data_IF_768100334121
#
_entry.id   IF_768100334121
#
_cell.length_a   1.000
_cell.length_b   1.000
_cell.length_c   1.000
_cell.angle_alpha   90.00
_cell.angle_beta   90.00
_cell.angle_gamma   90.00
#
_symmetry.space_group_name_H-M   'P 1'
#
loop_
_entity.id
_entity.type
_entity.pdbx_description
1 polymer ?
#
# COMPACT_ATOMS: atom_id res chain seq x y z
N UNK A 1 -1.12 23.23 5.58
CA UNK A 1 0.00 22.93 5.56
C UNK A 1 -0.59 21.26 5.38
N UNK A 2 0.40 20.78 4.53
CA UNK A 2 0.55 19.31 4.74
C UNK A 2 0.35 18.53 5.99
N UNK A 3 -0.25 17.19 6.16
CA UNK A 3 -0.11 16.93 7.18
C UNK A 3 1.25 15.82 7.08
N UNK A 4 1.78 15.60 5.93
CA UNK A 4 2.94 15.01 5.88
C UNK A 4 3.94 15.83 6.13
N UNK A 5 4.12 17.26 5.49
CA UNK A 5 5.04 18.46 5.65
C UNK A 5 5.45 18.70 7.06
N UNK A 6 4.42 18.37 7.90
CA UNK A 6 4.08 18.60 9.65
C UNK A 6 5.20 16.83 10.00
N UNK A 7 4.21 15.82 9.65
CA UNK A 7 4.89 14.80 10.20
C UNK A 7 6.46 14.25 9.95
N UNK A 8 6.98 14.55 8.52
CA UNK A 8 8.36 14.14 8.43
C UNK A 8 9.44 14.61 9.04
N UNK A 9 9.81 16.11 9.51
CA UNK A 9 10.66 16.18 10.58
C UNK A 9 10.55 15.93 11.59
N UNK A 10 9.50 15.66 12.27
CA UNK A 10 8.76 15.34 13.11
C UNK A 10 9.18 13.20 13.50
N UNK A 11 8.75 12.73 12.28
CA UNK A 11 9.18 11.67 12.35
C UNK A 11 10.88 11.25 12.41
N UNK A 12 11.33 12.31 11.59
CA UNK A 12 12.98 12.07 11.52
C UNK A 12 14.00 12.31 13.17
N UNK A 13 13.04 13.43 13.80
CA UNK A 13 13.46 13.60 15.37
C UNK A 13 13.06 13.01 16.06
N UNK A 14 12.23 11.98 15.91
CA UNK A 14 11.69 10.71 16.55
C UNK A 14 12.88 9.49 16.36
N UNK A 15 12.92 9.22 15.26
CA UNK A 15 13.87 8.37 14.79
C UNK A 15 15.88 8.29 15.68
N UNK A 16 15.99 9.31 15.33
CA UNK A 16 17.36 10.15 16.42
C UNK A 16 17.22 9.94 17.78
N UNK A 17 15.78 10.31 18.32
CA UNK A 17 15.53 10.25 19.65
C UNK A 17 15.56 8.76 20.16
N UNK A 18 14.47 7.98 19.39
CA UNK A 18 15.21 6.29 19.67
C UNK A 18 16.67 5.80 19.78
N UNK A 19 17.13 6.06 17.97
CA UNK A 19 18.69 5.96 18.20
C UNK A 19 19.57 6.26 19.37
N UNK A 20 19.92 7.29 19.72
CA UNK A 20 19.86 7.82 20.50
C UNK A 20 19.63 7.07 22.34
N UNK A 21 18.75 6.66 22.48
CA UNK A 21 17.97 6.07 23.34
C UNK A 21 18.77 4.44 23.37
N UNK A 22 18.27 3.84 22.62
CA UNK A 22 19.12 2.51 22.22
C UNK A 22 20.54 2.46 22.43
N UNK A 23 21.52 3.36 21.96
CA UNK A 23 22.93 3.62 22.19
C UNK A 23 23.13 3.60 23.86
N UNK A 24 22.24 4.43 24.61
CA UNK A 24 22.13 4.38 26.53
C UNK A 24 22.01 3.38 26.52
N UNK A 25 21.19 2.34 26.33
CA UNK A 25 20.46 1.19 26.66
C UNK A 25 21.04 0.07 26.35
N UNK A 26 22.17 0.43 25.49
CA UNK A 26 23.37 -0.81 25.22
C UNK A 26 24.55 -0.28 26.03
N UNK A 27 25.16 0.82 26.39
CA UNK A 27 26.28 1.17 27.09
C UNK A 27 26.07 1.23 28.60
N UNK A 28 24.78 1.17 29.25
CA UNK A 28 24.40 0.92 30.36
C UNK A 28 23.70 0.05 30.92
N UNK A 29 23.99 -1.22 30.61
CA UNK A 29 23.06 -2.33 30.82
C UNK A 29 23.35 -2.61 32.36
N UNK A 30 24.61 -3.02 32.65
CA UNK A 30 25.51 -3.46 33.70
C UNK A 30 25.52 -2.87 35.14
N UNK A 31 25.17 -1.27 34.88
CA UNK A 31 25.66 -0.54 36.60
C UNK A 31 24.31 -0.13 37.16
N UNK A 32 24.65 -0.34 38.63
CA UNK A 32 23.70 -0.37 39.52
C UNK A 32 24.04 1.00 40.08
N UNK A 33 24.72 2.34 39.46
CA UNK A 33 24.61 3.62 39.95
C UNK A 33 23.14 4.33 40.41
N UNK A 34 23.32 5.27 41.15
CA UNK A 34 21.85 6.35 40.67
C UNK A 34 21.67 6.85 39.55
N UNK A 35 20.94 6.74 38.63
CA UNK A 35 20.60 7.27 37.71
C UNK A 35 20.98 9.37 37.90
N UNK A 36 21.79 9.41 36.77
CA UNK A 36 22.21 11.30 36.42
C UNK A 36 21.00 11.73 35.51
N UNK A 37 21.66 12.83 35.40
CA UNK A 37 20.90 13.94 34.96
C UNK A 37 20.35 13.60 33.55
N UNK A 38 21.64 12.40 32.97
CA UNK A 38 21.15 12.55 31.46
C UNK A 38 19.85 11.32 31.48
N UNK A 39 19.66 10.43 32.07
CA UNK A 39 18.48 9.27 32.26
C UNK A 39 17.24 10.56 32.26
N UNK A 40 17.31 11.36 33.06
CA UNK A 40 15.98 12.14 33.61
C UNK A 40 15.79 12.85 31.91
N UNK A 41 16.90 13.53 31.32
CA UNK A 41 16.71 14.04 30.51
C UNK A 41 16.02 13.25 29.43
N UNK A 42 16.33 11.92 29.01
CA UNK A 42 16.21 11.35 28.20
C UNK A 42 14.70 10.84 28.31
N UNK A 43 14.22 10.59 29.23
CA UNK A 43 12.66 10.57 29.79
C UNK A 43 12.31 11.23 29.64
N UNK A 44 12.37 13.09 30.14
CA UNK A 44 11.42 13.76 29.33
C UNK A 44 11.53 14.21 27.95
N UNK A 45 12.93 14.21 26.90
CA UNK A 45 12.67 13.60 25.72
C UNK A 45 11.46 12.43 24.76
N UNK A 46 11.54 11.66 25.62
CA UNK A 46 10.50 10.22 25.25
C UNK A 46 9.19 10.78 25.34
N UNK A 47 8.95 11.38 26.42
CA UNK A 47 7.79 11.56 27.01
C UNK A 47 7.29 12.77 26.23
N UNK A 48 7.83 13.99 25.93
CA UNK A 48 7.51 14.89 25.07
C UNK A 48 7.34 14.46 23.74
N UNK A 49 7.85 13.55 22.99
CA UNK A 49 7.62 13.09 21.88
C UNK A 49 6.27 11.89 21.82
N UNK A 50 6.63 11.57 22.68
CA UNK A 50 5.00 10.45 23.19
C UNK A 50 3.47 11.58 23.39
N UNK A 51 3.71 12.46 24.01
CA UNK A 51 2.90 13.11 23.77
C UNK A 51 2.60 13.91 22.66
N UNK A 52 3.68 14.78 21.57
CA UNK A 52 3.62 14.76 20.49
C UNK A 52 2.98 14.17 19.72
N UNK A 53 3.66 13.07 20.04
CA UNK A 53 2.29 11.88 18.76
C UNK A 53 1.23 11.77 18.86
N UNK A 54 0.57 11.85 20.53
CA UNK A 54 -0.76 12.06 20.65
C UNK A 54 -1.05 13.17 19.97
N UNK A 55 -0.28 14.40 20.64
CA UNK A 55 -1.71 15.57 20.34
C UNK A 55 -0.93 15.41 18.46
N UNK A 56 -0.49 14.98 17.89
CA UNK A 56 -0.64 14.81 15.99
C UNK A 56 -1.53 13.48 15.70
N UNK A 57 -2.06 13.19 16.20
CA UNK A 57 -2.98 11.99 16.11
C UNK A 57 -4.48 12.85 16.15
N UNK A 58 -4.45 12.96 17.35
CA UNK A 58 -6.16 14.22 17.99
C UNK A 58 -5.99 15.22 16.66
N UNK A 59 -4.89 16.30 16.52
CA UNK A 59 -4.96 17.15 15.53
C UNK A 59 -5.52 16.48 14.37
N UNK A 60 -4.72 15.22 13.75
CA UNK A 60 -5.01 14.37 12.24
C UNK A 60 -6.72 14.00 12.63
N UNK A 61 -6.91 13.90 13.30
CA UNK A 61 -8.29 13.07 13.64
C UNK A 61 -9.71 14.17 13.44
N UNK A 62 -8.96 15.36 14.41
CA UNK A 62 -10.21 16.56 14.27
C UNK A 62 -10.16 17.50 12.68
N UNK A 63 -9.10 16.96 11.91
CA UNK A 63 -8.56 17.01 10.41
C UNK A 63 -9.96 16.44 9.91
N UNK A 64 -10.61 14.99 10.23
CA UNK A 64 -11.03 13.91 9.14
C UNK A 64 -10.14 13.28 8.61
N UNK A 65 -9.01 13.30 9.04
CA UNK A 65 -7.91 12.61 7.99
C UNK A 65 -8.53 11.06 8.62
N UNK A 66 -8.41 10.00 7.32
CA UNK A 66 -8.85 8.86 7.29
C UNK A 66 -8.05 8.33 8.48
N UNK A 67 -8.80 6.70 9.12
CA UNK A 67 -7.92 5.95 9.84
C UNK A 67 -7.68 6.84 11.30
N UNK A 68 -7.60 8.21 11.28
CA UNK A 68 -6.99 8.92 12.89
C UNK A 68 -7.98 8.94 14.02
N UNK A 69 -9.54 9.34 13.93
CA UNK A 69 -10.42 9.03 14.49
C UNK A 69 -10.63 7.46 15.24
N UNK A 70 -10.39 6.78 14.34
CA UNK A 70 -10.15 4.94 15.24
C UNK A 70 -9.14 4.78 15.99
N UNK A 71 -7.77 5.17 15.36
CA UNK A 71 -6.21 5.40 16.27
C UNK A 71 -6.62 5.71 17.73
N UNK A 72 -7.06 7.20 17.49
CA UNK A 72 -7.25 8.08 19.08
C UNK A 72 -8.36 7.47 19.74
N UNK A 73 -9.66 6.92 19.32
CA UNK A 73 -10.27 5.69 19.79
C UNK A 73 -9.76 4.39 20.21
N UNK A 74 -8.85 3.88 19.82
CA UNK A 74 -8.15 2.93 20.25
C UNK A 74 -6.81 3.16 21.14
N UNK A 75 -6.19 3.99 20.81
CA UNK A 75 -6.00 4.79 21.98
C UNK A 75 -6.00 5.11 23.58
N UNK A 76 -7.38 5.48 23.04
CA UNK A 76 -7.93 6.08 24.46
C UNK A 76 -8.63 4.83 25.25
N UNK A 77 -9.17 3.82 24.17
CA UNK A 77 -9.65 2.55 25.10
C UNK A 77 -8.78 1.46 25.36
N UNK A 78 -7.34 1.22 25.07
CA UNK A 78 -6.31 1.10 24.73
C UNK A 78 -5.32 1.39 26.64
N UNK A 79 -4.72 0.48 27.83
CA UNK A 79 -4.02 1.02 29.35
C UNK A 79 -3.23 2.08 27.99
N UNK A 80 -3.29 3.36 28.49
CA UNK A 80 -2.64 4.52 27.80
C UNK A 80 -1.30 3.88 28.86
N UNK A 81 0.00 4.02 28.61
CA UNK A 81 1.10 4.55 29.31
C UNK A 81 0.94 5.90 29.49
N UNK A 82 0.06 6.13 30.29
CA UNK A 82 -0.63 7.72 30.95
C UNK A 82 1.34 8.51 31.65
N UNK A 83 1.77 8.99 29.95
CA UNK A 83 3.13 9.88 30.82
C UNK A 83 3.18 10.07 32.55
N UNK A 84 1.84 10.59 32.86
CA UNK A 84 1.88 11.28 34.01
C UNK A 84 1.66 9.91 35.23
N UNK A 85 1.79 9.11 34.77
CA UNK A 85 2.08 7.96 36.11
C UNK A 85 3.56 7.17 36.09
N UNK A 86 4.40 7.69 35.33
CA UNK A 86 5.75 7.15 35.20
C UNK A 86 7.25 7.73 35.43
N UNK A 87 6.58 9.30 35.32
CA UNK A 87 8.26 9.89 35.91
C UNK A 87 8.03 10.41 37.05
N UNK A 88 8.77 9.77 37.59
CA UNK A 88 9.03 10.32 39.59
C UNK A 88 9.22 11.68 39.42
N UNK A 89 8.36 12.28 40.19
CA UNK A 89 9.09 13.39 40.87
C UNK A 89 10.17 13.32 41.47
N UNK A 90 11.28 12.36 42.02
CA UNK A 90 11.79 12.20 42.46
C UNK A 90 12.74 10.96 41.90
N UNK A 91 13.50 11.56 41.03
CA UNK A 91 14.39 10.70 40.15
C UNK A 91 15.35 10.01 40.81
N UNK A 92 15.78 10.81 41.69
CA UNK A 92 17.06 10.61 42.65
C UNK A 92 16.54 9.05 43.17
N UNK A 93 15.51 8.52 43.62
CA UNK A 93 15.20 7.54 44.74
C UNK A 93 14.65 6.77 43.82
N UNK A 94 14.70 6.56 42.46
CA UNK A 94 14.30 5.04 41.64
C UNK A 94 15.03 4.64 41.69
N UNK A 95 15.51 2.83 41.49
CA UNK A 95 16.52 2.44 41.05
C UNK A 95 16.42 2.46 40.00
N UNK A 96 18.42 2.36 39.32
CA UNK A 96 18.76 2.91 37.84
C UNK A 96 17.75 1.47 36.72
N UNK A 97 17.47 0.03 37.58
CA UNK A 97 17.14 -0.69 36.89
C UNK A 97 15.01 -0.76 36.28
N UNK A 98 14.71 0.29 37.06
CA UNK A 98 13.29 0.67 37.15
C UNK A 98 13.26 1.82 35.79
N UNK A 99 14.00 2.66 36.03
CA UNK A 99 14.81 3.65 34.91
C UNK A 99 14.68 3.01 33.55
N UNK A 100 15.70 2.40 33.50
CA UNK A 100 15.64 1.30 32.15
C UNK A 100 14.64 0.89 31.44
N UNK A 101 14.30 0.11 32.32
CA UNK A 101 12.67 -0.76 32.18
C UNK A 101 11.40 0.46 31.73
N UNK A 102 11.47 1.74 31.98
CA UNK A 102 10.60 2.78 31.64
C UNK A 102 10.81 3.00 30.30
N UNK A 103 12.59 3.43 30.20
CA UNK A 103 13.16 4.22 29.07
C UNK A 103 12.64 2.94 27.95
N UNK A 104 13.14 1.43 27.72
CA UNK A 104 12.57 1.09 27.02
C UNK A 104 11.13 0.72 26.36
N UNK A 105 10.48 0.53 28.15
CA UNK A 105 9.20 0.65 27.39
C UNK A 105 8.41 1.72 26.35
N UNK A 106 8.66 3.35 27.06
CA UNK A 106 8.93 4.66 26.28
C UNK A 106 9.14 4.65 24.62
N UNK A 107 10.20 3.83 24.38
CA UNK A 107 10.62 4.04 23.07
C UNK A 107 10.01 2.96 22.14
N UNK A 108 9.43 1.91 22.77
CA UNK A 108 8.74 0.92 22.05
C UNK A 108 7.54 1.28 22.14
N UNK A 109 6.72 2.08 22.89
CA UNK A 109 5.63 2.66 22.89
C UNK A 109 5.58 4.12 21.86
N UNK A 110 6.57 4.91 21.47
CA UNK A 110 7.05 5.68 20.61
C UNK A 110 6.94 5.03 19.53
N UNK A 111 7.73 4.49 18.70
CA UNK A 111 8.27 3.58 18.22
C UNK A 111 6.86 2.93 17.36
N UNK A 112 5.94 2.48 17.91
CA UNK A 112 4.54 1.67 17.57
C UNK A 112 3.57 3.05 17.04
N UNK A 113 3.63 3.81 17.47
CA UNK A 113 3.01 4.97 17.68
C UNK A 113 3.42 5.76 16.07
N UNK A 114 4.59 5.96 15.84
CA UNK A 114 5.33 6.52 14.85
C UNK A 114 4.70 5.83 13.79
N UNK A 115 5.17 4.24 13.60
CA UNK A 115 4.71 3.51 13.04
C UNK A 115 3.56 3.25 12.49
N UNK A 116 2.41 3.42 13.25
CA UNK A 116 0.81 3.68 13.06
C UNK A 116 0.53 4.93 12.54
N UNK A 117 1.20 6.07 12.82
CA UNK A 117 1.44 7.57 12.22
C UNK A 117 1.64 7.64 10.60
N UNK A 118 3.25 6.94 10.58
CA UNK A 118 3.22 6.86 9.23
C UNK A 118 2.75 6.09 8.36
N UNK A 119 1.94 4.65 8.66
CA UNK A 119 0.83 4.02 8.42
C UNK A 119 -0.15 4.87 7.95
N UNK A 120 -0.72 5.63 8.64
CA UNK A 120 -1.76 6.25 8.34
C UNK A 120 -1.69 7.38 7.29
N UNK A 121 -0.79 8.16 7.29
CA UNK A 121 -0.28 9.10 6.09
C UNK A 121 0.35 8.46 4.88
N UNK A 122 0.82 7.21 4.80
CA UNK A 122 1.26 6.45 3.98
C UNK A 122 0.05 6.87 3.01
N UNK A 123 0.30 6.87 1.42
CA UNK A 123 -0.29 7.15 0.70
C UNK A 123 -0.66 5.82 -0.42
N UNK A 124 -1.54 5.08 0.24
CA UNK A 124 -1.38 3.29 0.01
C UNK A 124 -1.87 3.73 -1.94
N UNK A 125 -2.68 4.22 -1.68
CA UNK A 125 -3.55 4.11 -3.08
C UNK A 125 -2.22 4.44 -4.08
N UNK A 126 -1.42 5.72 -3.73
CA UNK A 126 -0.47 5.92 -4.59
C UNK A 126 0.22 4.51 -4.81
N UNK A 127 1.23 3.87 -3.99
CA UNK A 127 1.82 3.06 -3.83
C UNK A 127 1.17 1.74 -4.49
N UNK A 128 -0.01 1.71 -4.31
CA UNK A 128 -0.67 0.14 -5.16
C UNK A 128 -0.56 0.75 -6.77
N UNK A 129 -0.72 2.10 -6.79
CA UNK A 129 -1.01 2.30 -7.98
C UNK A 129 0.73 2.30 -9.12
N UNK A 130 1.68 2.91 -8.21
CA UNK A 130 3.00 2.79 -8.92
C UNK A 130 3.63 1.76 -8.78
N UNK A 131 2.90 0.54 -8.43
CA UNK A 131 3.50 -1.17 -8.41
C UNK A 131 2.71 -1.64 -9.36
N UNK A 132 1.13 -1.57 -9.32
CA UNK A 132 0.58 -2.15 -10.89
C UNK A 132 0.96 -1.31 -12.29
N UNK A 133 1.30 0.03 -12.46
CA UNK A 133 2.21 -0.02 -13.46
C UNK A 133 3.68 -0.46 -13.47
N UNK A 134 4.05 -0.63 -12.65
CA UNK A 134 5.66 -1.31 -12.65
C UNK A 134 5.28 -2.66 -13.01
N UNK A 135 4.46 -3.37 -12.31
CA UNK A 135 4.11 -4.45 -12.83
C UNK A 135 3.61 -4.90 -13.68
N UNK A 136 2.61 -4.00 -14.56
CA UNK A 136 2.22 -4.18 -16.26
C UNK A 136 3.54 -3.74 -17.55
N UNK A 137 4.46 -2.93 -16.84
CA UNK A 137 5.82 -2.62 -17.52
C UNK A 137 6.58 -3.64 -17.63
N UNK A 138 6.79 -4.76 -16.02
CA UNK A 138 7.34 -5.74 -15.99
C UNK A 138 7.03 -7.03 -16.82
N UNK A 139 5.91 -7.17 -16.97
CA UNK A 139 5.22 -8.15 -17.88
C UNK A 139 5.68 -8.15 -19.36
N UNK A 140 5.18 -6.86 -19.77
CA UNK A 140 5.70 -6.58 -21.66
C UNK A 140 7.05 -6.81 -21.46
N UNK A 141 7.73 -6.31 -20.48
CA UNK A 141 9.20 -6.66 -20.66
C UNK A 141 10.02 -8.45 -20.72
N UNK A 142 8.86 -8.93 -19.62
CA UNK A 142 9.39 -10.58 -19.80
C UNK A 142 8.65 -11.06 -21.12
N UNK A 143 7.84 -10.74 -21.44
CA UNK A 143 6.83 -11.24 -22.72
C UNK A 143 7.83 -11.28 -23.84
N UNK A 144 8.55 -9.94 -24.12
CA UNK A 144 9.28 -9.70 -25.20
C UNK A 144 10.69 -10.60 -24.66
N UNK A 145 11.20 -11.04 -23.59
CA UNK A 145 12.29 -11.54 -23.84
C UNK A 145 12.71 -13.13 -23.22
N UNK A 146 11.82 -13.37 -22.90
CA UNK A 146 11.45 -14.82 -22.44
C UNK A 146 10.39 -15.74 -23.49
N UNK A 147 11.20 -16.46 -24.06
CA UNK A 147 10.44 -17.12 -25.34
C UNK A 147 9.53 -18.12 -24.58
N UNK A 148 9.35 -19.04 -23.53
CA UNK A 148 9.22 -19.65 -23.15
C UNK A 148 7.42 -18.88 -22.55
N UNK A 149 7.50 -18.02 -22.02
CA UNK A 149 6.64 -17.17 -21.36
C UNK A 149 5.62 -16.17 -22.42
N UNK A 150 6.58 -16.06 -23.42
CA UNK A 150 5.48 -15.43 -24.39
C UNK A 150 5.05 -16.59 -25.04
N UNK A 151 5.48 -18.02 -25.59
CA UNK A 151 4.45 -19.03 -26.04
C UNK A 151 3.43 -19.81 -25.10
N UNK A 152 3.29 -19.27 -23.49
CA UNK A 152 2.88 -19.83 -22.88
C UNK A 152 1.52 -18.39 -22.70
N UNK A 153 1.86 -17.03 -23.16
CA UNK A 153 0.98 -16.02 -23.00
C UNK A 153 0.05 -16.28 -25.03
N UNK A 154 0.71 -16.85 -25.63
CA UNK A 154 0.55 -17.27 -27.07
C UNK A 154 -1.20 -18.26 -27.03
N UNK A 155 -0.39 -19.18 -26.54
CA UNK A 155 -1.09 -20.47 -26.20
C UNK A 155 -2.25 -20.18 -25.56
N UNK A 156 -2.64 -19.41 -24.48
CA UNK A 156 -3.52 -19.15 -23.60
C UNK A 156 -4.44 -17.57 -24.31
N UNK A 157 -3.97 -16.76 -25.18
CA UNK A 157 -4.73 -16.06 -26.14
C UNK A 157 -5.35 -16.71 -27.46
N UNK A 158 -5.00 -18.23 -27.88
CA UNK A 158 -5.58 -19.00 -28.45
C UNK A 158 -7.01 -19.95 -27.85
N UNK A 159 -6.73 -19.73 -26.49
CA UNK A 159 -7.98 -20.15 -25.78
C UNK A 159 -8.46 -19.36 -25.69
N UNK A 160 -9.50 -18.95 -24.31
CA UNK A 160 -10.45 -17.95 -23.64
C UNK A 160 -9.88 -16.60 -23.65
N UNK A 161 -10.89 -15.87 -22.95
CA UNK A 161 -10.40 -14.47 -22.30
C UNK A 161 -9.93 -14.65 -20.33
N UNK A 162 -10.12 -16.08 -20.08
CA UNK A 162 -10.27 -16.38 -18.83
C UNK A 162 -8.83 -16.94 -18.33
N UNK A 163 -7.95 -17.68 -19.92
CA UNK A 163 -6.73 -17.64 -19.96
C UNK A 163 -5.36 -16.63 -19.56
N UNK A 164 -5.83 -15.39 -20.65
CA UNK A 164 -5.15 -14.55 -20.38
C UNK A 164 -5.79 -14.09 -19.00
N UNK A 165 -6.38 -13.67 -18.58
CA UNK A 165 -6.78 -13.13 -17.27
C UNK A 165 -6.08 -13.26 -16.09
N UNK A 166 -6.14 -15.46 -16.05
CA UNK A 166 -5.32 -15.68 -15.13
C UNK A 166 -3.55 -15.43 -15.12
N UNK A 167 -3.29 -15.33 -16.02
CA UNK A 167 -1.61 -15.77 -16.19
C UNK A 167 -1.50 -14.15 -15.96
N UNK A 168 -2.16 -12.83 -16.56
CA UNK A 168 -1.76 -11.89 -15.94
C UNK A 168 -1.60 -11.46 -14.21
N UNK A 169 -3.15 -12.33 -14.09
CA UNK A 169 -4.09 -12.33 -12.80
C UNK A 169 -2.13 -12.47 -11.34
N UNK A 170 -1.78 -13.34 -12.16
CA UNK A 170 -0.34 -14.73 -11.29
C UNK A 170 0.67 -13.62 -11.27
N UNK A 171 0.97 -12.73 -12.40
CA UNK A 171 2.18 -12.04 -12.50
C UNK A 171 1.85 -11.03 -11.64
N UNK A 172 0.38 -10.21 -11.99
CA UNK A 172 0.31 -9.36 -10.56
C UNK A 172 0.31 -9.69 -9.06
N UNK A 173 0.39 -10.71 -8.83
CA UNK A 173 0.88 -11.41 -7.72
C UNK A 173 2.10 -11.79 -7.11
N UNK A 174 2.88 -11.81 -8.20
CA UNK A 174 4.46 -12.18 -8.03
C UNK A 174 4.46 -10.19 -7.55
N UNK A 175 3.80 -9.47 -7.88
CA UNK A 175 4.27 -8.47 -6.97
C UNK A 175 3.14 -7.86 -5.61
N UNK A 176 2.49 -8.83 -5.30
CA UNK A 176 1.87 -8.81 -4.20
C UNK A 176 0.59 -7.86 -4.38
N UNK A 177 0.24 -7.97 -5.68
CA UNK A 177 -0.87 -7.60 -5.86
C UNK A 177 -1.98 -8.42 -6.48
N UNK A 178 -3.55 -8.45 -5.67
CA UNK A 178 -4.48 -9.16 -5.50
C UNK A 178 -5.08 -8.96 -6.55
N UNK A 179 -5.23 -9.26 -8.17
CA UNK A 179 -6.04 -9.14 -9.22
C UNK A 179 -7.79 -10.12 -9.02
N UNK A 180 -8.66 -8.92 -8.91
CA UNK A 180 -9.82 -9.72 -8.98
C UNK A 180 -10.84 -8.85 -9.91
N UNK A 181 -12.26 -9.68 -9.53
CA UNK A 181 -13.11 -8.64 -10.15
C UNK A 181 -14.46 -8.94 -9.61
N UNK A 182 -15.05 -8.16 -10.15
CA UNK A 182 -16.65 -8.50 -9.41
C UNK A 182 -17.71 -9.24 -9.89
N UNK A 183 -18.46 -9.98 -9.40
CA UNK A 183 -19.51 -10.63 -10.11
C UNK A 183 -20.92 -10.05 -9.99
N UNK A 184 -21.77 -10.41 -10.38
CA UNK A 184 -23.04 -9.67 -10.28
C UNK A 184 -24.29 -9.60 -9.30
N UNK A 185 -23.59 -10.04 -8.52
CA UNK A 185 -23.53 -10.01 -6.80
C UNK A 185 -22.86 -8.95 -5.84
N UNK A 186 -21.97 -8.51 -6.26
CA UNK A 186 -21.19 -7.67 -5.99
C UNK A 186 -20.01 -7.88 -4.84
N UNK A 187 -19.55 -9.46 -5.29
CA UNK A 187 -18.31 -10.26 -4.25
C UNK A 187 -17.41 -10.12 -5.27
N UNK A 188 -15.98 -10.52 -4.64
CA UNK A 188 -14.43 -9.96 -5.17
C UNK A 188 -14.68 -11.25 -5.47
N UNK A 189 -14.08 -11.89 -6.67
CA UNK A 189 -13.48 -13.20 -7.04
C UNK A 189 -12.22 -13.25 -7.46
N UNK A 190 -11.31 -13.96 -6.93
CA UNK A 190 -9.54 -13.92 -7.59
C UNK A 190 -9.87 -14.26 -8.80
N UNK A 191 -8.76 -13.50 -9.97
CA UNK A 191 -8.83 -14.04 -10.84
C UNK A 191 -7.85 -15.36 -11.10
N UNK A 192 -6.97 -15.56 -10.41
CA UNK A 192 -6.22 -17.09 -10.14
C UNK A 192 -6.74 -18.00 -10.06
N UNK A 193 -7.45 -18.28 -8.88
CA UNK A 193 -8.36 -19.19 -8.80
C UNK A 193 -9.64 -19.10 -9.05
N UNK A 194 -9.92 -18.28 -9.15
CA UNK A 194 -11.92 -17.86 -8.98
C UNK A 194 -12.61 -18.38 -7.76
N UNK A 195 -11.97 -17.89 -6.63
CA UNK A 195 -12.54 -18.29 -5.10
C UNK A 195 -12.50 -16.82 -4.77
N UNK A 196 -13.74 -16.91 -3.84
CA UNK A 196 -13.50 -15.45 -2.85
C UNK A 196 -12.86 -15.01 -2.24
N UNK A 197 -12.25 -13.67 -2.59
CA UNK A 197 -11.23 -13.17 -1.46
C UNK A 197 -11.39 -12.91 -0.14
N UNK A 198 -10.40 -13.63 0.61
CA UNK A 198 -10.51 -13.08 2.03
C UNK A 198 -9.59 -11.89 2.30
N UNK A 199 -10.04 -10.55 2.65
CA UNK A 199 -8.93 -9.35 3.01
C UNK A 199 -8.14 -10.00 4.31
N UNK A 200 -8.49 -10.81 5.00
CA UNK A 200 -7.56 -10.54 6.28
C UNK A 200 -6.49 -11.51 5.73
N UNK A 201 -6.29 -12.12 4.52
CA UNK A 201 -5.09 -12.67 3.93
C UNK A 201 -4.80 -11.94 3.06
N UNK A 202 -5.22 -11.23 2.45
CA UNK A 202 -4.54 -10.40 1.89
C UNK A 202 -3.79 -9.15 2.63
N UNK A 203 -4.42 -8.87 3.54
CA UNK A 203 -4.01 -7.54 4.53
C UNK A 203 -2.46 -8.22 5.41
N UNK A 204 -2.42 -9.72 5.50
CA UNK A 204 -1.57 -10.48 6.81
C UNK A 204 -0.38 -10.52 5.62
N UNK A 205 -0.58 -10.67 4.01
CA UNK A 205 0.47 -10.71 3.29
C UNK A 205 1.11 -9.34 2.72
N UNK A 206 0.51 -8.71 3.25
CA UNK A 206 0.99 -6.87 2.87
C UNK A 206 0.92 -6.79 1.78
N UNK A 207 -0.01 -7.74 0.88
CA UNK A 207 -0.99 -7.51 -0.08
C UNK A 207 -1.60 -6.36 -0.79
N UNK A 208 -2.00 -6.11 -1.69
CA UNK A 208 -3.24 -4.99 -2.27
C UNK A 208 -4.05 -5.20 -3.28
N UNK A 209 -5.34 -5.14 -3.12
CA UNK A 209 -6.39 -5.57 -4.45
C UNK A 209 -6.40 -4.11 -5.30
N UNK A 210 -6.56 -4.79 -6.67
CA UNK A 210 -6.53 -3.88 -7.83
C UNK A 210 -7.49 -4.93 -8.44
N UNK A 211 -8.84 -3.59 -8.78
CA UNK A 211 -9.62 -3.95 -9.90
C UNK A 211 -9.05 -4.15 -11.49
N UNK A 212 -8.80 -5.40 -12.16
CA UNK A 212 -8.68 -5.40 -13.70
C UNK A 212 -9.69 -5.93 -14.43
N UNK A 213 -10.20 -5.28 -15.43
CA UNK A 213 -10.99 -5.86 -16.35
C UNK A 213 -10.00 -6.44 -17.55
N UNK A 214 -9.62 -7.79 -18.19
CA UNK A 214 -8.60 -8.06 -19.52
C UNK A 214 -10.01 -8.47 -19.92
N UNK A 215 -9.24 -8.00 -21.92
CA UNK A 215 -10.24 -8.37 -22.67
C UNK A 215 -9.06 -8.87 -23.53
N UNK A 216 -9.86 -10.24 -24.68
CA UNK A 216 -8.76 -10.25 -25.59
C UNK A 216 -9.33 -9.60 -27.11
N UNK A 217 -8.14 -8.92 -27.54
CA UNK A 217 -8.27 -8.64 -28.98
C UNK A 217 -7.73 -8.87 -30.11
N UNK A 218 -8.99 -9.54 -30.37
CA UNK A 218 -7.86 -10.81 -31.87
C UNK A 218 -7.42 -9.96 -33.33
N UNK A 219 -8.16 -8.79 -33.70
CA UNK A 219 -7.85 -8.21 -34.92
C UNK A 219 -7.31 -6.54 -34.17
N UNK A 220 -6.54 -5.49 -34.19
CA UNK A 220 -6.21 -4.30 -34.08
C UNK A 220 -6.96 -3.80 -35.05
N UNK A 221 -7.89 -2.92 -34.50
CA UNK A 221 -8.54 -2.16 -35.88
C UNK A 221 -9.69 -1.19 -34.62
N UNK A 222 -9.53 -0.09 -34.70
CA UNK A 222 -10.68 0.38 -33.92
C UNK A 222 -11.51 0.38 -33.59
N UNK A 223 -12.99 -0.53 -34.26
CA UNK A 223 -13.94 -0.81 -33.81
C UNK A 223 -14.10 -1.73 -32.70
N UNK A 224 -12.93 -2.64 -32.92
CA UNK A 224 -12.57 -4.12 -32.02
C UNK A 224 -12.27 -3.49 -30.27
N UNK A 225 -11.15 -2.40 -30.63
CA UNK A 225 -10.70 -2.13 -29.48
C UNK A 225 -11.82 -0.98 -28.61
N UNK A 226 -12.31 0.25 -29.79
CA UNK A 226 -13.68 0.69 -29.01
C UNK A 226 -14.97 -0.59 -28.32
N UNK A 227 -15.12 -1.51 -28.57
CA UNK A 227 -16.07 -2.80 -28.06
C UNK A 227 -15.50 -3.28 -26.99
N UNK A 228 -13.94 -3.50 -27.31
CA UNK A 228 -13.39 -4.27 -25.83
C UNK A 228 -13.50 -3.43 -24.91
N UNK A 229 -12.59 -1.78 -24.93
CA UNK A 229 -13.14 -1.23 -23.54
C UNK A 229 -14.39 -1.00 -23.31
N UNK A 230 -15.40 -0.50 -24.00
CA UNK A 230 -16.90 -0.31 -24.13
C UNK A 230 -17.24 -1.32 -22.84
N UNK A 231 -17.08 -2.80 -23.06
CA UNK A 231 -17.46 -4.18 -22.21
C UNK A 231 -17.01 -3.75 -21.13
N UNK A 232 -15.67 -4.02 -21.33
CA UNK A 232 -14.95 -3.89 -20.14
C UNK A 232 -15.25 -3.01 -19.07
N UNK A 233 -15.44 -1.66 -19.54
CA UNK A 233 -15.90 -0.09 -18.80
C UNK A 233 -17.38 -0.63 -18.13
N UNK A 234 -17.87 -1.17 -18.69
CA UNK A 234 -19.61 -1.54 -18.41
C UNK A 234 -19.48 -2.24 -17.41
N UNK A 235 -18.84 -3.69 -17.47
CA UNK A 235 -18.38 -4.79 -16.07
C UNK A 235 -17.88 -4.05 -15.31
N UNK A 236 -16.59 -3.41 -15.65
CA UNK A 236 -15.68 -2.99 -13.98
C UNK A 236 -16.67 -1.60 -13.49
N UNK A 237 -17.61 -0.64 -13.89
CA UNK A 237 -18.54 0.64 -13.60
C UNK A 237 -19.76 -0.26 -12.98
N UNK A 238 -20.02 -1.69 -13.01
CA UNK A 238 -20.93 -2.12 -12.24
C UNK A 238 -20.73 -1.91 -11.15
N UNK A 239 -19.65 -2.04 -10.66
CA UNK A 239 -18.89 -2.06 -9.16
C UNK A 239 -19.77 -0.41 -8.30
N UNK A 240 -20.68 -0.89 -7.64
CA UNK A 240 -20.91 0.03 -7.58
C UNK A 240 -20.32 0.25 -5.86
N UNK A 241 -19.74 1.00 -5.01
CA UNK A 241 -19.19 1.45 -4.23
C UNK A 241 -19.46 0.78 -2.68
N UNK A 242 -19.22 -0.56 -2.50
CA UNK A 242 -18.88 -1.15 -1.28
C UNK A 242 -18.27 -0.85 -0.65
N UNK A 243 -18.49 -0.78 0.81
CA UNK A 243 -17.61 -0.36 2.15
C UNK A 243 -16.19 -1.31 1.63
N UNK A 244 -14.95 0.03 1.05
CA UNK A 244 -13.90 -0.61 0.50
C UNK A 244 -13.32 -0.82 1.66
N UNK A 245 -12.26 -2.09 1.90
CA UNK A 245 -11.15 -1.79 3.11
C UNK A 245 -9.55 -0.61 2.32
N UNK A 246 -8.89 -0.91 3.59
CA UNK A 246 -7.72 0.46 3.40
C UNK A 246 -6.59 -0.21 2.03
N UNK A 247 -6.65 -1.73 1.88
CA UNK A 247 -6.14 -2.32 0.59
C UNK A 247 -6.42 -2.28 -0.67
N UNK A 248 -7.20 -1.41 -0.86
CA UNK A 248 -7.85 -1.39 -2.22
C UNK A 248 -7.39 -0.37 -3.09
N UNK A 249 -6.76 0.03 -4.20
CA UNK A 249 -7.04 0.57 -5.40
C UNK A 249 -8.43 1.03 -5.44
N UNK A 250 -9.11 2.22 -5.16
CA UNK A 250 -10.11 2.61 -5.20
C UNK A 250 -10.77 3.80 -6.56
N UNK A 251 -9.60 4.80 -6.53
CA UNK A 251 -9.74 5.69 -7.02
C UNK A 251 -9.28 5.12 -8.84
N UNK A 252 -8.78 3.86 -9.03
CA UNK A 252 -8.49 3.98 -10.92
C UNK A 252 -8.89 2.48 -10.89
N UNK A 253 -8.75 1.92 -12.12
CA UNK A 253 -9.27 1.04 -12.49
C UNK A 253 -8.64 0.21 -13.98
N UNK A 254 -7.76 -0.48 -13.77
CA UNK A 254 -7.19 -1.03 -15.31
C UNK A 254 -8.32 -1.83 -16.03
N UNK A 255 -8.41 -1.46 -17.03
CA UNK A 255 -8.91 -2.07 -18.70
C UNK A 255 -7.60 -2.38 -19.25
N UNK A 256 -7.20 -4.23 -19.52
CA UNK A 256 -5.92 -4.45 -19.82
C UNK A 256 -6.53 -5.41 -21.35
N UNK A 257 -6.46 -4.49 -22.16
CA UNK A 257 -6.40 -5.58 -23.45
C UNK A 257 -5.13 -6.51 -24.12
N UNK A 258 -5.42 -7.39 -24.16
CA UNK A 258 -4.40 -8.50 -24.36
C UNK A 258 -4.54 -8.35 -25.78
N UNK A 259 -3.25 -8.64 -27.00
CA UNK A 259 -3.33 -8.61 -28.55
C UNK A 259 -2.12 -9.36 -28.47
N UNK A 260 -2.08 -9.96 -30.39
CA UNK A 260 -0.77 -10.55 -30.62
C UNK A 260 -0.08 -8.70 -31.26
N UNK A 261 -0.45 -7.99 -31.72
CA UNK A 261 0.13 -6.88 -32.52
C UNK A 261 -0.07 -5.60 -31.71
N UNK A 262 0.59 -4.70 -31.72
CA UNK A 262 0.49 -3.30 -31.13
C UNK A 262 -0.88 -2.72 -31.15
N UNK A 263 -1.61 -2.30 -30.50
CA UNK A 263 -1.98 -1.62 -30.79
C UNK A 263 -1.88 0.37 -30.92
N UNK A 264 -1.94 0.98 -32.00
CA UNK A 264 -1.32 2.20 -32.20
C UNK A 264 -1.63 3.20 -30.74
N UNK A 265 -0.65 3.96 -30.71
CA UNK A 265 -0.99 5.04 -29.20
C UNK A 265 -1.93 6.01 -29.81
N UNK A 266 -2.22 6.03 -31.01
CA UNK A 266 -3.42 7.28 -31.29
C UNK A 266 -4.55 6.36 -31.09
N UNK A 267 -5.14 5.45 -31.34
CA UNK A 267 -5.96 4.71 -31.40
C UNK A 267 -6.05 4.20 -29.87
N UNK A 268 -5.59 3.67 -28.74
CA UNK A 268 -5.39 3.74 -27.73
C UNK A 268 -6.18 4.90 -27.03
N UNK A 269 -7.73 4.33 -26.59
CA UNK A 269 -8.03 5.76 -25.59
C UNK A 269 -7.49 6.44 -24.52
N UNK A 270 -7.35 7.67 -24.47
CA UNK A 270 -7.11 8.61 -23.48
C UNK A 270 -7.64 7.88 -22.17
N UNK A 271 -6.90 8.34 -21.22
CA UNK A 271 -7.27 8.10 -19.48
C UNK A 271 -8.53 9.12 -19.16
N UNK A 272 -9.86 8.01 -18.84
CA UNK A 272 -11.11 9.09 -18.11
C UNK A 272 -11.32 8.84 -16.68
N UNK A 273 -11.92 10.38 -16.11
CA UNK A 273 -12.51 9.95 -14.95
C UNK A 273 -14.18 9.88 -15.12
N UNK A 274 -14.70 8.37 -14.08
CA UNK A 274 -15.85 8.57 -14.38
C UNK A 274 -16.22 7.80 -12.84
N UNK A 275 -17.64 8.37 -12.14
CA UNK A 275 -17.88 7.84 -11.55
C UNK A 275 -16.71 8.68 -10.02
N UNK A 276 -15.94 9.19 -10.18
CA UNK A 276 -14.87 9.57 -9.66
C UNK A 276 -13.62 8.46 -9.61
N UNK A 277 -13.52 7.81 -10.85
CA UNK A 277 -12.59 6.28 -10.53
C UNK A 277 -12.06 7.29 -11.58
N UNK A 278 -10.59 6.81 -12.12
CA UNK A 278 -9.65 7.02 -13.21
C UNK A 278 -10.05 5.47 -13.78
N UNK A 279 -9.96 5.85 -14.68
CA UNK A 279 -9.82 4.67 -16.28
C UNK A 279 -8.82 4.70 -16.57
N UNK A 280 -8.04 3.61 -16.49
CA UNK A 280 -6.59 3.57 -17.13
C UNK A 280 -6.66 2.35 -18.29
N UNK A 281 -6.03 2.48 -19.42
CA UNK A 281 -6.50 1.93 -20.31
C UNK A 281 -4.69 1.18 -20.80
N UNK A 282 -4.58 -0.20 -20.70
CA UNK A 282 -3.24 -0.74 -20.75
C UNK A 282 -3.80 -2.01 -21.93
N UNK A 283 -2.19 -1.84 -22.62
CA UNK A 283 -2.23 -2.94 -23.75
C UNK A 283 -0.55 -3.74 -23.19
N UNK A 284 -1.16 -4.97 -23.35
CA UNK A 284 -0.18 -6.54 -23.30
C UNK A 284 -0.14 -6.89 -24.79
N UNK A 285 1.17 -6.84 -25.13
CA UNK A 285 1.31 -7.41 -26.36
C UNK A 285 2.31 -8.34 -26.42
N UNK A 286 1.61 -9.66 -26.80
CA UNK A 286 2.13 -11.17 -26.79
C UNK A 286 3.49 -11.50 -27.63
N UNK A 287 3.09 -10.84 -29.08
CA UNK A 287 4.46 -10.46 -30.26
C UNK A 287 5.22 -8.83 -30.33
N UNK A 288 5.31 -8.22 -29.46
CA UNK A 288 6.00 -6.99 -29.77
C UNK A 288 6.81 -7.03 -30.62
N UNK A 289 7.22 -6.00 -31.36
CA UNK A 289 8.17 -5.60 -32.72
C UNK A 289 9.62 -5.74 -32.11
N UNK A 290 10.25 -6.19 -32.67
CA UNK A 290 11.71 -6.43 -32.34
C UNK A 290 12.09 -4.81 -32.31
N UNK A 291 13.44 -3.96 -31.53
CA UNK A 291 12.88 -2.67 -31.80
C UNK A 291 14.32 -2.39 -33.13
N UNK A 292 14.99 -3.38 -33.29
CA UNK A 292 15.90 -3.27 -34.67
C UNK A 292 15.17 -3.50 -35.81
N UNK A 293 13.53 -3.26 -36.65
CA UNK A 293 12.62 -3.49 -36.98
C UNK A 293 11.40 -2.01 -37.11
N UNK A 294 11.47 -1.36 -35.56
CA UNK A 294 10.48 -0.47 -35.32
C UNK A 294 10.39 0.21 -36.03
N UNK A 295 9.61 0.90 -36.74
CA UNK A 295 9.36 2.36 -37.51
C UNK A 295 8.10 2.53 -36.07
N UNK A 296 8.00 3.36 -35.03
CA UNK A 296 7.57 3.57 -33.60
C UNK A 296 6.98 5.19 -34.14
#
# INVERSE_FOLDING_TARGET
MDVREEWDPFAKWIGALEQRTWLYLQDNFVDDRPCGALEVNLLRELRHAYDSCFDFIQRSAARGLKGFAECDLRLQSGRRVTAELFIPDDVDAHPRTEMKRLVKDWVLSIGLLEAEITYLLADFELWIRNKTDLAFKHLQRLISVDARLKADWAAAFGKREEACERLGATHLLWHGLWAFKVDSQGARTDLVTFEPIDDRIVGASGGALVLTEWKKIKEVNRRAIEQAFASAKGQALNYVSGALGAIELKSQIHLVAVTMDPIPKHEMPEETVEQGKTIRYVNIVIDPPVPSRGKY
#
